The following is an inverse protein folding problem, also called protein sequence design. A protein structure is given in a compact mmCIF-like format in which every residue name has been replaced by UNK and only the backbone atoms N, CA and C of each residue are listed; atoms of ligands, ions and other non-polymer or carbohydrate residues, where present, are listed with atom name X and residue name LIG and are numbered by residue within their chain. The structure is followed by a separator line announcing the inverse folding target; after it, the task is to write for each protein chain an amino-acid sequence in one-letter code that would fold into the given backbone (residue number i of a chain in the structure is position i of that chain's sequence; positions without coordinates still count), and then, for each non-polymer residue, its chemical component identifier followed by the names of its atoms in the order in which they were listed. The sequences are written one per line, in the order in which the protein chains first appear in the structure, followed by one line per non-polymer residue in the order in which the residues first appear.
data_IF_131853750635
#
_entry.id   IF_131853750635
#
_cell.length_a   1.000
_cell.length_b   1.000
_cell.length_c   1.000
_cell.angle_alpha   90.00
_cell.angle_beta   90.00
_cell.angle_gamma   90.00
#
_symmetry.space_group_name_H-M   'P 1'
#
loop_
_entity.id
_entity.type
_entity.pdbx_description
1 polymer ?
#
# COMPACT_ATOMS: atom_id res chain seq x y z
N UNK A 1 -31.39 7.75 58.67
CA UNK A 1 -32.35 6.77 58.27
C UNK A 1 -32.79 7.05 56.69
N UNK A 2 -32.17 6.15 55.86
CA UNK A 2 -32.06 6.00 54.76
C UNK A 2 -33.80 6.85 53.89
N UNK A 3 -33.83 7.56 52.80
CA UNK A 3 -34.44 7.24 51.73
C UNK A 3 -34.92 8.59 50.81
N UNK A 4 -34.32 8.31 49.34
CA UNK A 4 -35.40 8.42 48.35
C UNK A 4 -36.74 8.80 48.25
N UNK A 5 -36.95 9.23 47.32
CA UNK A 5 -36.91 9.17 45.17
C UNK A 5 -37.65 10.52 45.13
N UNK A 6 -37.03 10.48 43.58
CA UNK A 6 -38.40 10.78 42.30
C UNK A 6 -39.15 12.69 42.17
N UNK A 7 -39.44 12.76 41.63
CA UNK A 7 -39.20 11.91 39.94
C UNK A 7 -38.88 13.69 38.74
N UNK A 8 -38.57 13.23 37.59
CA UNK A 8 -39.15 12.39 36.65
C UNK A 8 -40.41 13.67 36.05
N UNK A 9 -40.32 13.96 34.95
CA UNK A 9 -40.94 14.32 33.87
C UNK A 9 -40.33 14.98 32.86
N UNK A 10 -40.04 14.91 31.48
CA UNK A 10 -40.63 14.94 29.97
C UNK A 10 -40.06 15.91 29.30
N UNK A 11 -40.39 16.35 28.30
CA UNK A 11 -40.51 16.07 26.50
C UNK A 11 -39.46 16.12 25.79
N UNK A 12 -38.68 15.36 24.66
CA UNK A 12 -39.61 14.52 23.83
C UNK A 12 -38.81 13.29 22.57
N UNK A 13 -39.70 12.99 22.47
CA UNK A 13 -39.58 12.01 21.23
C UNK A 13 -38.73 12.24 19.95
N UNK A 14 -38.56 11.35 18.70
CA UNK A 14 -38.41 10.08 18.70
C UNK A 14 -36.98 9.73 17.78
N UNK A 15 -36.20 8.79 17.78
CA UNK A 15 -36.38 7.23 16.80
C UNK A 15 -35.35 6.39 16.89
N UNK A 16 -35.56 5.63 16.64
CA UNK A 16 -34.70 4.09 16.93
C UNK A 16 -33.46 4.28 16.05
N UNK A 17 -32.08 3.67 16.11
CA UNK A 17 -32.44 2.25 16.08
C UNK A 17 -30.94 1.58 17.18
N UNK A 18 -30.85 0.79 17.75
CA UNK A 18 -30.32 0.11 18.24
C UNK A 18 -28.40 0.13 18.46
N UNK A 19 -27.91 0.47 20.20
CA UNK A 19 -26.83 -0.40 20.23
C UNK A 19 -25.84 -0.31 19.55
N UNK A 20 -24.43 -0.40 19.87
CA UNK A 20 -23.89 -0.83 20.00
C UNK A 20 -22.84 -0.88 21.05
N UNK A 21 -22.67 -1.48 22.31
CA UNK A 21 -21.62 -1.79 23.24
C UNK A 21 -20.56 -1.37 22.82
N UNK A 22 -19.72 -0.19 24.07
CA UNK A 22 -18.73 0.01 24.18
C UNK A 22 -17.90 -0.89 25.34
N UNK A 23 -17.53 -2.58 24.18
CA UNK A 23 -16.47 -3.35 24.77
C UNK A 23 -15.59 -2.84 24.82
N UNK A 24 -14.59 -2.16 25.85
CA UNK A 24 -13.33 -2.42 26.00
C UNK A 24 -12.88 -4.06 25.34
N UNK A 25 -12.76 -4.20 24.65
CA UNK A 25 -11.66 -5.68 24.28
C UNK A 25 -10.81 -5.60 24.48
N UNK A 26 -10.22 -5.83 25.73
CA UNK A 26 -8.25 -6.11 26.19
C UNK A 26 -8.47 -7.25 24.88
N UNK A 27 -8.30 -6.90 23.80
CA UNK A 27 -7.79 -8.00 23.24
C UNK A 27 -5.82 -8.14 23.48
N UNK A 28 -5.75 -8.95 24.43
CA UNK A 28 -4.42 -9.43 24.60
C UNK A 28 -4.11 -9.66 23.05
N UNK A 29 -3.12 -9.65 22.14
CA UNK A 29 -2.67 -9.90 21.01
C UNK A 29 -1.74 -10.96 21.14
N UNK A 30 -2.73 -12.24 21.01
CA UNK A 30 -1.71 -13.28 21.31
C UNK A 30 -0.86 -13.03 19.87
N UNK A 31 0.57 -13.09 19.97
CA UNK A 31 1.48 -12.80 18.81
C UNK A 31 1.35 -14.34 18.35
N UNK A 32 0.48 -14.52 17.09
CA UNK A 32 0.28 -15.46 16.25
C UNK A 32 1.41 -15.03 15.61
N UNK A 33 2.61 -15.36 15.76
CA UNK A 33 3.91 -15.25 14.67
C UNK A 33 3.34 -16.40 13.63
N UNK A 34 1.78 -16.41 13.03
CA UNK A 34 1.51 -16.61 11.80
C UNK A 34 2.90 -17.11 10.86
N UNK A 35 3.44 -18.07 10.87
CA UNK A 35 4.26 -18.27 9.82
C UNK A 35 4.19 -17.98 8.62
N UNK A 36 3.43 -17.50 7.90
CA UNK A 36 2.46 -17.53 6.78
C UNK A 36 3.41 -17.50 5.88
N UNK A 37 3.95 -17.84 5.30
CA UNK A 37 4.99 -17.90 4.15
C UNK A 37 4.23 -17.35 2.57
N UNK A 38 4.81 -16.24 2.91
CA UNK A 38 3.87 -15.22 1.99
C UNK A 38 4.57 -15.68 0.59
N UNK A 39 4.12 -16.04 -0.23
CA UNK A 39 4.72 -16.78 -1.59
C UNK A 39 5.21 -15.44 -2.28
N UNK A 40 6.07 -15.26 -3.06
CA UNK A 40 6.61 -14.75 -4.40
C UNK A 40 5.54 -13.66 -4.79
N UNK A 41 4.52 -14.80 -5.10
CA UNK A 41 3.42 -13.84 -6.18
C UNK A 41 2.64 -12.89 -5.05
N UNK A 42 2.31 -13.20 -4.00
CA UNK A 42 1.47 -12.87 -3.05
C UNK A 42 1.87 -11.47 -2.46
N UNK A 43 3.91 -11.47 -2.27
CA UNK A 43 4.72 -10.25 -2.37
C UNK A 43 4.67 -9.15 -3.81
N UNK A 44 4.72 -10.13 -5.15
CA UNK A 44 4.75 -9.03 -6.41
C UNK A 44 3.34 -8.63 -6.18
N UNK A 45 2.83 -9.13 -5.80
CA UNK A 45 1.15 -7.88 -5.79
C UNK A 45 0.97 -6.98 -5.04
N UNK A 46 1.82 -6.98 -3.44
CA UNK A 46 1.89 -6.49 -2.45
C UNK A 46 2.89 -4.89 -2.97
N UNK A 47 3.63 -5.39 -3.53
CA UNK A 47 4.39 -4.30 -4.48
C UNK A 47 3.65 -3.77 -5.46
N UNK A 48 3.24 -4.55 -6.00
CA UNK A 48 2.48 -3.50 -7.04
C UNK A 48 1.33 -2.43 -6.70
N UNK A 49 0.92 -2.83 -5.59
CA UNK A 49 0.07 -1.88 -4.96
C UNK A 49 0.47 -0.99 -4.23
N UNK A 50 1.86 -1.05 -3.59
CA UNK A 50 2.12 -0.21 -2.95
C UNK A 50 2.82 1.29 -3.92
N UNK A 51 3.33 0.62 -5.38
CA UNK A 51 3.41 1.63 -6.57
C UNK A 51 2.29 2.29 -6.88
N UNK A 52 1.30 1.28 -6.97
CA UNK A 52 0.30 2.06 -7.67
C UNK A 52 -0.49 2.84 -7.07
N UNK A 53 -0.68 3.03 -5.18
CA UNK A 53 -0.70 3.49 -4.53
C UNK A 53 -0.25 5.07 -4.14
N UNK A 54 0.62 4.73 -4.39
CA UNK A 54 1.91 6.16 -4.37
C UNK A 54 1.55 6.78 -5.41
N UNK A 55 1.36 6.33 -6.93
CA UNK A 55 1.60 7.07 -8.02
C UNK A 55 -0.43 7.24 -8.19
N UNK A 56 -1.06 7.04 -7.75
CA UNK A 56 -2.91 7.42 -7.70
C UNK A 56 -3.07 8.60 -6.40
N UNK A 57 -2.39 8.44 -5.32
CA UNK A 57 -1.97 9.20 -3.88
C UNK A 57 -1.98 11.06 -4.75
N UNK A 58 -0.79 10.60 -5.50
CA UNK A 58 -0.62 12.01 -6.03
C UNK A 58 -1.34 12.18 -7.17
N UNK A 59 -2.69 11.91 -7.77
CA UNK A 59 -3.43 12.16 -8.55
C UNK A 59 -3.25 11.51 -10.23
N UNK A 60 -2.43 10.69 -10.34
CA UNK A 60 -1.81 9.77 -11.97
C UNK A 60 -2.71 8.62 -12.01
N UNK A 61 -3.41 8.61 -12.93
CA UNK A 61 -3.88 7.21 -13.40
C UNK A 61 -2.55 6.76 -14.66
N UNK A 62 -2.58 5.22 -14.64
CA UNK A 62 -2.24 4.31 -15.67
C UNK A 62 -3.35 3.88 -16.51
N UNK A 63 -2.54 4.28 -17.62
CA UNK A 63 -3.48 3.67 -18.71
C UNK A 63 -3.21 1.87 -19.04
N UNK A 64 -3.42 1.43 -19.97
CA UNK A 64 -2.69 0.03 -19.66
C UNK A 64 -1.59 -0.69 -19.93
N UNK A 65 -0.79 -0.06 -20.78
CA UNK A 65 0.21 -0.24 -21.37
C UNK A 65 1.56 0.19 -19.93
N UNK A 66 1.04 1.37 -19.68
CA UNK A 66 2.21 1.95 -18.48
C UNK A 66 1.79 0.39 -17.11
N UNK A 67 0.42 0.37 -16.71
CA UNK A 67 0.10 -0.61 -16.15
C UNK A 67 0.91 -2.04 -16.16
N UNK A 68 0.66 -2.44 -17.64
CA UNK A 68 1.69 -4.04 -17.83
C UNK A 68 2.93 -3.56 -17.70
N UNK A 69 3.73 -2.72 -18.30
CA UNK A 69 4.84 -2.60 -18.46
C UNK A 69 5.45 -2.31 -16.50
N UNK A 70 4.47 -1.50 -15.54
CA UNK A 70 4.88 -1.60 -14.02
C UNK A 70 4.88 -2.87 -13.60
N UNK A 71 3.77 -3.62 -14.01
CA UNK A 71 4.08 -5.34 -13.77
C UNK A 71 4.74 -6.45 -13.97
N UNK A 72 5.57 -6.39 -15.33
CA UNK A 72 6.19 -6.92 -15.50
C UNK A 72 7.39 -6.28 -14.71
N UNK A 73 7.93 -5.41 -14.55
CA UNK A 73 8.77 -4.54 -14.26
C UNK A 73 8.88 -4.84 -12.49
N UNK A 74 7.84 -4.75 -11.85
CA UNK A 74 7.86 -4.83 -10.25
C UNK A 74 7.90 -6.82 -10.36
N UNK A 75 7.69 -7.70 -11.30
CA UNK A 75 7.77 -9.07 -11.18
C UNK A 75 8.76 -9.29 -11.55
N UNK A 76 9.68 -8.72 -12.54
CA UNK A 76 11.16 -9.35 -12.62
C UNK A 76 11.77 -8.66 -11.99
N UNK A 77 12.02 -7.60 -11.23
CA UNK A 77 12.88 -6.99 -10.08
C UNK A 77 12.53 -7.67 -9.02
N UNK A 78 11.77 -8.01 -8.27
CA UNK A 78 11.23 -9.25 -6.93
C UNK A 78 11.73 -10.84 -7.76
N UNK A 79 11.46 -11.04 -8.45
CA UNK A 79 12.08 -12.49 -9.27
C UNK A 79 13.96 -12.23 -9.33
N UNK A 80 14.21 -11.06 -9.56
CA UNK A 80 15.93 -11.12 -9.12
C UNK A 80 16.53 -10.90 -7.77
N UNK A 81 16.07 -9.97 -6.98
CA UNK A 81 16.06 -9.76 -5.68
C UNK A 81 15.50 -11.00 -4.71
N UNK A 82 15.14 -11.57 -5.11
CA UNK A 82 14.59 -12.52 -4.38
C UNK A 82 15.28 -14.36 -4.58
N UNK A 83 16.52 -14.56 -5.43
CA UNK A 83 15.92 -14.85 -6.25
C UNK A 83 15.38 -16.44 -6.92
N UNK A 84 14.41 -15.67 -6.54
CA UNK A 84 13.41 -17.08 -7.30
C UNK A 84 12.70 -17.52 -6.47
N UNK A 85 13.47 -17.57 -4.79
CA UNK A 85 13.09 -17.86 -3.30
C UNK A 85 11.82 -17.12 -3.16
N UNK A 86 11.86 -17.72 -1.73
CA UNK A 86 11.37 -16.81 -0.47
C UNK A 86 11.69 -15.69 0.00
N UNK A 87 11.38 -14.80 0.09
CA UNK A 87 11.68 -13.69 0.48
C UNK A 87 12.44 -13.16 1.95
N UNK A 88 13.09 -12.76 1.92
CA UNK A 88 13.81 -12.72 3.70
C UNK A 88 13.27 -11.20 3.64
N UNK A 89 13.04 -10.77 5.33
CA UNK A 89 12.80 -9.68 5.50
C UNK A 89 13.45 -8.27 5.35
N UNK A 90 14.81 -8.65 4.83
CA UNK A 90 15.59 -7.63 4.63
C UNK A 90 15.36 -7.73 3.21
N UNK A 91 15.29 -8.49 2.76
CA UNK A 91 14.75 -8.30 0.82
C UNK A 91 13.51 -7.75 0.38
N UNK A 92 12.56 -8.00 1.57
CA UNK A 92 11.52 -7.31 1.81
C UNK A 92 10.95 -6.11 1.54
N UNK A 93 11.63 -5.20 3.17
CA UNK A 93 12.11 -3.98 3.34
C UNK A 93 13.07 -3.28 1.87
N UNK A 94 13.89 -3.91 1.39
CA UNK A 94 14.70 -3.57 0.47
C UNK A 94 14.06 -3.76 -1.27
N UNK A 95 13.05 -4.56 -1.46
CA UNK A 95 12.47 -4.09 -2.25
C UNK A 95 11.09 -3.18 -2.25
N UNK A 96 10.05 -2.85 -0.97
CA UNK A 96 9.44 -1.86 -0.69
C UNK A 96 9.76 -0.56 -0.84
N UNK A 97 11.38 -0.30 -0.31
CA UNK A 97 11.94 1.05 -0.48
C UNK A 97 12.15 1.88 -1.96
N UNK A 98 12.67 0.36 -2.26
CA UNK A 98 12.96 0.47 -4.33
C UNK A 98 11.51 0.78 -4.79
N UNK A 99 10.92 0.47 -4.68
CA UNK A 99 9.33 0.50 -5.39
C UNK A 99 8.55 1.98 -5.18
N UNK A 100 8.95 2.16 -3.67
CA UNK A 100 8.67 3.55 -2.64
C UNK A 100 9.53 4.79 -3.42
N UNK A 101 10.41 4.58 -3.35
CA UNK A 101 11.60 5.22 -4.55
C UNK A 101 11.00 5.67 -6.05
N UNK A 102 11.00 4.36 -6.28
CA UNK A 102 10.36 4.46 -7.88
C UNK A 102 9.29 5.12 -8.25
N UNK A 103 8.15 5.14 -7.19
CA UNK A 103 6.99 5.65 -7.43
C UNK A 103 6.95 7.04 -7.16
N UNK A 104 7.59 7.61 -6.30
CA UNK A 104 8.43 9.17 -5.85
C UNK A 104 9.15 9.40 -7.51
N UNK A 105 10.49 8.75 -8.24
CA UNK A 105 10.62 9.57 -8.76
C UNK A 105 9.65 9.36 -10.50
N UNK A 106 8.65 8.36 -10.65
CA UNK A 106 7.45 8.40 -11.51
C UNK A 106 6.99 9.41 -11.63
N UNK A 107 6.52 9.96 -10.05
CA UNK A 107 5.56 11.29 -9.92
C UNK A 107 6.26 12.50 -10.00
N UNK A 108 8.14 12.12 -9.53
CA UNK A 108 8.44 13.81 -9.88
C UNK A 108 8.62 13.85 -11.36
N UNK A 109 8.89 13.11 -12.18
CA UNK A 109 9.12 13.28 -13.51
C UNK A 109 7.83 13.72 -14.45
N UNK A 110 6.56 13.28 -13.82
CA UNK A 110 5.30 13.53 -13.98
C UNK A 110 4.63 14.62 -14.07
N UNK A 111 5.28 15.70 -12.65
CA UNK A 111 5.68 16.68 -12.28
C UNK A 111 5.77 17.73 -13.23
N UNK A 112 7.50 17.32 -13.42
CA UNK A 112 8.24 18.06 -13.97
C UNK A 112 7.44 18.31 -15.46
N UNK A 113 6.88 17.20 -16.14
CA UNK A 113 6.75 17.18 -17.15
C UNK A 113 4.95 17.60 -17.47
N UNK A 114 4.35 18.10 -16.00
CA UNK A 114 3.18 19.18 -16.46
C UNK A 114 2.21 17.71 -16.71
N UNK A 115 2.14 16.54 -16.72
CA UNK A 115 1.10 15.60 -17.17
C UNK A 115 -0.13 15.92 -16.04
N UNK A 116 -1.46 15.82 -16.33
CA UNK A 116 -2.79 16.11 -16.12
C UNK A 116 -3.38 14.72 -15.99
N UNK A 117 -3.06 14.27 -14.81
CA UNK A 117 -4.41 13.01 -14.47
C UNK A 117 -3.96 11.78 -14.99
N UNK A 118 -3.14 11.64 -15.94
CA UNK A 118 -2.63 10.65 -16.74
C UNK A 118 -0.67 10.30 -16.70
N UNK A 119 -0.47 9.33 -16.45
CA UNK A 119 0.36 8.75 -16.28
C UNK A 119 0.84 8.27 -17.97
N UNK A 120 2.48 8.51 -18.33
CA UNK A 120 2.88 8.33 -19.74
C UNK A 120 4.19 7.38 -19.58
N UNK A 121 4.30 6.64 -20.79
CA UNK A 121 5.52 5.45 -20.63
C UNK A 121 6.69 6.27 -20.63
N UNK A 122 6.91 7.45 -20.81
CA UNK A 122 7.91 8.16 -21.21
C UNK A 122 8.21 8.68 -19.28
N UNK A 123 7.54 8.90 -18.38
CA UNK A 123 7.82 9.35 -17.26
C UNK A 123 8.19 8.33 -16.43
N UNK A 124 7.65 6.84 -16.58
CA UNK A 124 8.11 5.79 -16.32
C UNK A 124 9.72 4.73 -16.98
N UNK A 125 9.85 5.31 -17.95
CA UNK A 125 11.35 5.22 -18.50
C UNK A 125 12.43 5.91 -17.77
N UNK A 126 11.98 7.43 -17.66
CA UNK A 126 12.84 8.48 -17.06
C UNK A 126 12.80 7.72 -15.66
N UNK A 127 11.82 7.37 -14.57
CA UNK A 127 12.27 7.08 -13.68
C UNK A 127 13.25 5.61 -13.38
N UNK A 128 13.26 4.93 -14.23
CA UNK A 128 13.44 3.67 -14.71
C UNK A 128 15.14 3.65 -14.82
N UNK A 129 15.41 4.81 -15.77
CA UNK A 129 17.20 5.10 -16.02
C UNK A 129 17.64 5.78 -14.60
N UNK A 130 16.73 6.82 -14.40
CA UNK A 130 17.42 7.33 -12.92
C UNK A 130 18.00 6.69 -11.39
N UNK A 131 17.14 5.48 -11.61
CA UNK A 131 17.05 4.70 -10.41
C UNK A 131 17.66 3.38 -10.79
N UNK A 132 17.67 2.57 -11.99
CA UNK A 132 18.28 1.21 -12.15
C UNK A 132 20.01 1.09 -12.67
N UNK A 133 20.96 2.05 -12.36
CA UNK A 133 22.40 1.64 -12.27
C UNK A 133 22.58 0.83 -11.42
N UNK A 134 22.37 1.30 -9.87
CA UNK A 134 22.79 0.05 -8.90
C UNK A 134 21.55 -0.75 -7.93
N UNK A 135 20.54 -0.92 -7.91
CA UNK A 135 19.47 -1.98 -7.40
C UNK A 135 19.72 -3.04 -8.09
N UNK A 136 20.08 -4.48 -7.24
CA UNK A 136 19.33 -5.94 -7.88
C UNK A 136 18.17 -6.22 -8.55
N UNK A 137 17.62 -4.99 -8.35
CA UNK A 137 16.28 -4.64 -8.99
C UNK A 137 15.95 -4.34 -9.94
N UNK A 138 16.87 -4.15 -10.73
CA UNK A 138 17.27 -3.55 -12.19
C UNK A 138 18.12 -4.11 -13.32
N UNK A 139 18.90 -5.05 -12.08
CA UNK A 139 20.52 -5.97 -12.75
C UNK A 139 19.83 -6.47 -13.83
N UNK A 140 20.33 -6.60 -15.23
CA UNK A 140 19.84 -7.41 -16.42
C UNK A 140 20.20 -8.67 -16.07
#
# INVERSE_FOLDING_TARGET
MKKLILSIAIVGFATGISLAQTTASSTSLTKHQSSYKISLSDYQQHLQKVITDKITAAGYHFNNDVRQTLNSFVNDGAKKMFNGGQPNDDQKKAAEAYVAKFGDAVVADAKSRKLEGKLDMMSFRSARSILCPNPIFCKQ
#
